data_IF_196514809405
#
_entry.id   IF_196514809405
#
_cell.length_a   1.000
_cell.length_b   1.000
_cell.length_c   1.000
_cell.angle_alpha   90.00
_cell.angle_beta   90.00
_cell.angle_gamma   90.00
#
_symmetry.space_group_name_H-M   'P 1'
#
loop_
_entity.id
_entity.type
_entity.pdbx_description
1 polymer ?
#
# COMPACT_ATOMS: atom_id res chain seq x y z
N UNK A 1 -14.62 4.69 -2.31
CA UNK A 1 -15.50 5.96 -2.32
C UNK A 1 -15.44 6.25 -4.10
N UNK A 2 -17.00 6.15 -3.81
CA UNK A 2 -17.40 6.65 -5.61
C UNK A 2 -16.15 7.63 -6.41
N UNK A 3 -15.19 7.62 -7.08
CA UNK A 3 -14.24 8.55 -7.82
C UNK A 3 -12.83 8.51 -7.44
N UNK A 4 -12.99 7.45 -7.12
CA UNK A 4 -11.20 7.51 -6.94
C UNK A 4 -10.51 6.01 -7.46
N UNK A 5 -9.56 6.13 -8.19
CA UNK A 5 -9.19 4.60 -9.22
C UNK A 5 -7.98 4.30 -8.62
N UNK A 6 -8.23 3.14 -8.47
CA UNK A 6 -6.99 2.66 -7.45
C UNK A 6 -5.82 2.39 -7.96
N UNK A 7 -5.34 3.25 -8.69
CA UNK A 7 -4.16 3.36 -9.85
C UNK A 7 -2.61 4.32 -9.24
N UNK A 8 -1.77 4.58 -10.08
CA UNK A 8 -0.60 4.64 -9.88
C UNK A 8 -0.42 6.71 -9.22
N UNK A 9 -1.87 7.85 -9.53
CA UNK A 9 -1.57 8.95 -9.21
C UNK A 9 -2.37 8.61 -7.63
N UNK A 10 -3.37 8.02 -7.20
CA UNK A 10 -3.86 7.88 -6.08
C UNK A 10 -2.46 7.16 -4.79
N UNK A 11 -2.07 6.14 -5.42
CA UNK A 11 -0.80 5.58 -5.04
C UNK A 11 0.34 6.87 -4.41
N UNK A 12 0.38 7.61 -5.36
CA UNK A 12 1.80 8.21 -5.10
C UNK A 12 0.84 9.45 -3.70
N UNK A 13 -0.08 9.82 -4.11
CA UNK A 13 -0.75 10.94 -2.99
C UNK A 13 -1.05 9.96 -2.05
N UNK A 14 -1.58 9.49 -1.67
CA UNK A 14 -0.74 8.85 -0.51
C UNK A 14 0.33 8.72 0.32
N UNK A 15 1.48 8.13 -0.66
CA UNK A 15 2.60 8.41 -0.63
C UNK A 15 3.13 9.50 0.15
N UNK A 16 2.92 10.70 -0.97
CA UNK A 16 3.54 11.75 -0.63
C UNK A 16 2.65 13.03 0.23
N UNK A 17 1.26 11.93 0.61
CA UNK A 17 0.62 12.54 2.36
C UNK A 17 2.02 11.94 3.14
N UNK A 18 1.97 10.51 3.05
CA UNK A 18 2.69 10.53 4.25
C UNK A 18 4.43 10.65 4.34
N UNK A 19 5.21 11.06 3.38
CA UNK A 19 6.13 11.59 3.02
C UNK A 19 6.20 13.12 3.77
N UNK A 20 5.12 14.00 4.34
CA UNK A 20 5.13 15.26 4.60
C UNK A 20 5.28 14.88 5.65
N UNK A 21 4.37 14.07 6.41
CA UNK A 21 4.37 14.25 7.79
C UNK A 21 4.90 13.03 8.83
N UNK A 22 5.62 12.06 7.90
CA UNK A 22 6.81 11.03 8.53
C UNK A 22 7.77 10.92 7.92
N UNK A 23 8.84 10.42 8.96
CA UNK A 23 10.26 10.49 8.04
C UNK A 23 10.30 9.37 7.15
N UNK A 24 11.00 9.77 6.17
CA UNK A 24 10.79 9.28 4.85
C UNK A 24 11.12 7.39 4.84
N UNK A 25 11.62 7.07 5.55
CA UNK A 25 11.58 5.57 5.94
C UNK A 25 10.52 4.67 6.12
N UNK A 26 9.51 5.60 7.22
CA UNK A 26 8.50 5.17 7.35
C UNK A 26 7.14 5.61 6.48
N UNK A 27 7.41 5.94 4.92
CA UNK A 27 6.89 5.72 4.21
C UNK A 27 6.35 4.53 3.63
N UNK A 28 5.01 4.29 2.62
CA UNK A 28 4.89 3.29 2.58
C UNK A 28 5.56 2.70 0.96
N UNK A 29 6.51 1.84 1.22
CA UNK A 29 7.50 1.21 -0.12
C UNK A 29 6.32 1.04 -1.32
N UNK A 30 5.58 0.44 -1.40
CA UNK A 30 4.97 -0.01 -2.47
C UNK A 30 3.20 0.21 -2.04
N UNK A 31 1.98 0.12 -2.41
CA UNK A 31 0.90 0.20 -2.33
C UNK A 31 0.17 -1.05 -3.50
N UNK A 32 -0.72 -1.77 -2.68
CA UNK A 32 -1.88 -2.78 -3.23
C UNK A 32 -3.24 -2.51 -2.69
N UNK A 33 -4.23 -2.16 -3.53
CA UNK A 33 -5.38 -2.25 -3.68
C UNK A 33 -6.12 -3.11 -3.96
N UNK A 34 -7.26 -3.28 -2.72
CA UNK A 34 -7.62 -4.88 -2.93
C UNK A 34 -9.24 -3.91 -2.57
N UNK A 35 -10.17 -5.42 -3.40
CA UNK A 35 -11.72 -4.39 -3.22
C UNK A 35 -12.23 -5.00 -1.98
N UNK A 36 -11.31 -6.38 -1.52
CA UNK A 36 -11.73 -6.58 0.12
C UNK A 36 -10.66 -7.23 0.87
N UNK A 37 -10.66 -7.11 1.76
CA UNK A 37 -9.71 -7.36 3.07
C UNK A 37 -10.52 -8.42 3.60
N UNK A 38 -9.39 -9.76 3.94
CA UNK A 38 -9.47 -11.16 4.83
C UNK A 38 -9.93 -10.77 5.82
N UNK A 39 -11.19 -10.77 6.49
CA UNK A 39 -11.68 -10.69 8.04
C UNK A 39 -12.42 -11.83 8.77
N UNK A 40 -12.25 -11.95 10.09
CA UNK A 40 -12.96 -12.44 11.05
C UNK A 40 -14.75 -12.46 10.95
N UNK A 41 -15.46 -13.43 11.76
CA UNK A 41 -16.60 -13.09 12.15
C UNK A 41 -16.68 -12.72 12.98
N UNK A 42 -16.11 -11.44 13.14
CA UNK A 42 -15.75 -10.25 14.22
C UNK A 42 -15.36 -9.16 13.37
N UNK A 43 -15.40 -9.04 12.01
CA UNK A 43 -14.59 -8.14 10.87
C UNK A 43 -13.00 -7.58 11.38
N UNK A 44 -12.25 -8.57 12.27
CA UNK A 44 -10.73 -8.20 12.48
C UNK A 44 -10.39 -8.67 11.44
N UNK A 45 -9.45 -7.76 10.35
CA UNK A 45 -7.94 -8.88 9.53
C UNK A 45 -7.78 -9.18 9.74
N UNK A 46 -7.16 -10.53 8.82
CA UNK A 46 -6.73 -11.30 9.40
C UNK A 46 -5.17 -11.29 8.25
N UNK A 47 -4.38 -10.71 8.55
CA UNK A 47 -2.82 -9.92 8.20
C UNK A 47 -2.51 -11.33 7.74
N UNK A 48 -2.43 -12.03 8.12
CA UNK A 48 -1.79 -13.31 7.46
C UNK A 48 -2.59 -13.82 5.82
N UNK A 49 -3.57 -13.71 5.69
CA UNK A 49 -4.44 -14.40 4.82
C UNK A 49 -4.32 -13.29 3.80
N UNK A 50 -3.58 -11.62 3.84
CA UNK A 50 -3.82 -11.12 3.12
C UNK A 50 -2.44 -11.28 1.81
N UNK A 51 -1.93 -11.98 1.96
CA UNK A 51 -0.63 -13.21 0.87
C UNK A 51 -0.94 -14.44 1.41
N UNK A 52 -0.82 -15.36 0.69
CA UNK A 52 -0.21 -16.57 0.63
C UNK A 52 0.89 -16.78 0.84
N UNK A 53 1.54 -17.71 1.71
CA UNK A 53 2.58 -18.11 2.24
C UNK A 53 4.03 -17.54 0.81
N UNK A 54 5.11 -16.73 1.57
CA UNK A 54 6.24 -17.07 0.45
C UNK A 54 5.80 -15.59 -0.77
N UNK A 55 4.50 -15.14 -0.93
CA UNK A 55 4.58 -14.64 -2.06
C UNK A 55 5.40 -13.11 -1.82
N UNK A 56 5.93 -12.39 -2.75
CA UNK A 56 6.53 -11.26 -2.75
C UNK A 56 5.12 -10.18 -3.18
N UNK A 57 4.81 -9.58 -2.07
CA UNK A 57 3.79 -8.37 -2.45
C UNK A 57 4.08 -7.73 -3.46
N UNK A 58 5.51 -7.48 -4.15
CA UNK A 58 6.19 -6.08 -5.09
C UNK A 58 5.50 -6.87 -6.30
N UNK A 59 5.47 -8.08 -6.51
CA UNK A 59 4.83 -8.95 -7.76
C UNK A 59 3.52 -9.09 -7.71
N UNK A 60 3.06 -8.81 -6.86
CA UNK A 60 1.31 -8.93 -7.06
C UNK A 60 0.54 -7.66 -7.96
N UNK A 61 -0.44 -8.86 -8.91
CA UNK A 61 -0.76 -7.71 -9.64
C UNK A 61 -1.75 -6.45 -8.94
N UNK A 62 -1.38 -5.55 -10.07
CA UNK A 62 -1.88 -4.07 -9.66
C UNK A 62 -0.88 -3.05 -8.28
N UNK A 63 0.24 -3.76 -8.14
CA UNK A 63 0.71 -3.41 -6.59
C UNK A 63 1.95 -2.64 -7.50
N UNK A 64 1.63 -1.21 -6.79
CA UNK A 64 2.66 0.15 -7.31
C UNK A 64 3.90 -0.23 -6.47
N UNK A 65 4.93 -0.18 -7.16
CA UNK A 65 6.36 0.24 -6.28
C UNK A 65 6.62 1.88 -6.18
N UNK A 66 7.01 1.93 -5.05
CA UNK A 66 7.28 3.33 -4.96
C UNK A 66 8.70 3.86 -4.03
N UNK A 67 9.26 2.34 -3.90
CA UNK A 67 10.49 2.17 -2.95
C UNK A 67 11.87 2.87 -4.02
N UNK A 68 11.48 2.95 -4.73
CA UNK A 68 12.84 4.45 -5.87
C UNK A 68 12.75 5.51 -5.59
N UNK A 69 11.37 6.12 -5.20
CA UNK A 69 11.04 7.66 -4.59
C UNK A 69 11.07 7.57 -3.06
N UNK A 70 11.38 6.55 -2.21
CA UNK A 70 11.58 6.67 -0.95
C UNK A 70 13.50 7.46 -0.70
N UNK A 71 13.14 8.78 -0.63
CA UNK A 71 14.37 9.38 -0.62
C UNK A 71 14.42 10.35 0.57
N UNK A 72 15.34 10.80 1.57
CA UNK A 72 15.40 11.79 2.02
C UNK A 72 15.31 13.22 2.14
N UNK A 73 14.09 13.74 1.97
CA UNK A 73 13.76 14.93 1.81
C UNK A 73 14.94 15.86 2.17
N UNK A 74 15.73 16.53 1.46
CA UNK A 74 17.00 17.44 1.46
C UNK A 74 16.69 18.29 2.57
#
# INVERSE_FOLDING_TARGET
MPGVDPDEATARALFDWCMERLAYYKAPGYVLFCESLPTTGTQKVQKTLIFEPDTDPTKEYGCIDLRSAKRRGG
#
